data_IF_403849967387
#
_entry.id   IF_403849967387
#
_cell.length_a   1.000
_cell.length_b   1.000
_cell.length_c   1.000
_cell.angle_alpha   90.00
_cell.angle_beta   90.00
_cell.angle_gamma   90.00
#
_symmetry.space_group_name_H-M   'P 1'
#
loop_
_entity.id
_entity.type
_entity.pdbx_description
1 polymer ?
#
# COMPACT_ATOMS: atom_id res chain seq x y z
N UNK A 1 6.93 7.06 25.31
CA UNK A 1 7.20 6.85 23.80
C UNK A 1 6.59 5.04 24.14
N UNK A 2 5.59 5.50 22.89
CA UNK A 2 5.29 4.08 22.47
C UNK A 2 6.00 3.64 21.72
N UNK A 3 6.55 2.07 21.77
CA UNK A 3 7.71 1.46 21.30
C UNK A 3 6.68 1.14 19.99
N UNK A 4 7.23 1.22 18.73
CA UNK A 4 6.58 1.18 17.70
C UNK A 4 6.91 -0.62 16.93
N UNK A 5 7.99 -1.06 17.54
CA UNK A 5 8.23 -2.21 17.73
C UNK A 5 7.36 -3.61 16.73
N UNK A 6 5.77 -3.56 16.67
CA UNK A 6 5.19 -4.19 15.90
C UNK A 6 5.04 -3.23 14.59
N UNK A 7 5.52 -2.35 14.03
CA UNK A 7 5.91 -2.45 13.01
C UNK A 7 7.29 -2.32 12.49
N UNK A 8 8.45 -2.60 13.16
CA UNK A 8 9.66 -1.95 12.80
C UNK A 8 10.83 -1.74 13.95
N UNK A 9 11.85 -2.47 14.37
CA UNK A 9 12.58 -2.12 15.37
C UNK A 9 13.70 -0.90 14.90
N UNK A 10 13.23 -0.63 13.63
CA UNK A 10 14.29 0.91 13.61
C UNK A 10 13.31 1.66 12.69
N UNK A 11 13.82 3.05 12.37
CA UNK A 11 13.07 3.91 11.05
C UNK A 11 13.03 3.22 10.07
N UNK A 12 13.90 2.81 9.38
CA UNK A 12 13.93 2.04 7.42
C UNK A 12 13.15 0.71 7.76
N UNK A 13 12.99 0.12 8.56
CA UNK A 13 11.92 -0.93 8.61
C UNK A 13 10.93 -0.59 8.90
N UNK A 14 10.69 0.00 9.73
CA UNK A 14 9.13 0.54 9.66
C UNK A 14 8.39 1.19 8.67
N UNK A 15 9.44 2.10 7.91
CA UNK A 15 8.90 2.86 6.38
C UNK A 15 8.97 1.40 5.64
N UNK A 16 9.86 0.69 5.52
CA UNK A 16 9.56 -0.58 4.58
C UNK A 16 8.18 -1.23 4.79
N UNK A 17 7.77 -1.78 6.24
CA UNK A 17 6.58 -1.93 6.16
C UNK A 17 5.05 -1.16 5.84
N UNK A 18 5.46 -0.06 5.81
CA UNK A 18 4.29 1.06 5.68
C UNK A 18 4.43 0.31 3.97
N UNK A 19 5.20 0.76 3.76
CA UNK A 19 4.97 0.06 1.88
C UNK A 19 4.83 -0.82 1.47
N UNK A 20 5.16 -1.76 2.30
CA UNK A 20 4.80 -3.29 1.85
C UNK A 20 3.62 -3.61 1.82
N UNK A 21 2.48 -2.47 3.05
CA UNK A 21 0.61 -2.80 3.65
C UNK A 21 0.48 -1.75 2.75
N UNK A 22 0.93 -0.49 1.80
CA UNK A 22 1.09 0.05 0.45
C UNK A 22 0.04 -0.80 -0.80
N UNK A 23 1.60 -1.45 -1.06
CA UNK A 23 1.64 -2.23 -2.03
C UNK A 23 0.97 -3.48 -2.09
N UNK A 24 -0.20 -3.38 -0.88
CA UNK A 24 -0.65 -5.00 -0.50
C UNK A 24 0.41 -6.12 -1.06
N UNK A 25 1.53 -5.72 -0.45
CA UNK A 25 2.26 -6.97 -0.59
C UNK A 25 2.56 -8.08 0.53
N UNK A 26 1.99 -8.02 1.90
CA UNK A 26 1.47 -8.23 3.07
C UNK A 26 0.49 -9.39 3.22
N UNK A 27 0.80 -10.81 3.91
CA UNK A 27 -0.01 -11.83 4.58
C UNK A 27 -1.31 -10.84 5.25
N UNK A 28 -2.53 -11.61 5.12
CA UNK A 28 -3.65 -10.99 5.74
C UNK A 28 -3.27 -10.83 7.07
N UNK A 29 -2.51 -11.62 7.81
CA UNK A 29 -2.53 -11.86 9.35
C UNK A 29 -1.60 -10.74 9.46
N UNK A 30 -0.80 -10.26 8.74
CA UNK A 30 0.20 -8.65 8.81
C UNK A 30 -0.56 -7.36 8.33
N UNK A 31 -1.46 -7.66 7.61
CA UNK A 31 -2.52 -6.45 7.46
C UNK A 31 -3.11 -6.07 8.46
N UNK A 32 -3.79 -6.84 9.40
CA UNK A 32 -4.42 -6.24 10.96
C UNK A 32 -3.93 -6.29 11.30
N UNK A 33 -2.40 -6.42 12.13
CA UNK A 33 -1.85 -5.67 13.03
C UNK A 33 -1.11 -4.43 12.56
N UNK A 34 -0.78 -4.31 11.18
CA UNK A 34 -0.49 -2.88 10.75
C UNK A 34 -1.74 -2.19 10.87
N UNK A 35 -2.94 -2.04 10.82
CA UNK A 35 -4.00 -1.28 10.41
C UNK A 35 -3.96 -1.04 11.98
N UNK A 36 -4.18 -2.34 13.02
CA UNK A 36 -4.45 -2.04 14.63
C UNK A 36 -3.31 -0.90 14.94
N UNK A 37 -2.39 -1.30 14.43
CA UNK A 37 -0.73 -0.28 14.60
C UNK A 37 -1.18 1.14 14.57
N UNK A 38 -1.83 1.56 13.18
CA UNK A 38 -1.97 2.41 12.34
C UNK A 38 -2.91 3.01 13.20
N UNK A 39 -4.02 2.74 13.67
CA UNK A 39 -5.18 2.97 14.33
C UNK A 39 -4.62 3.54 16.04
N UNK A 40 -3.83 3.38 16.23
CA UNK A 40 -3.39 3.41 17.81
C UNK A 40 -2.21 4.15 18.37
N UNK A 41 -1.80 4.61 16.80
CA UNK A 41 0.03 5.16 16.98
C UNK A 41 -0.17 6.07 15.92
N UNK A 42 -0.17 8.02 16.28
CA UNK A 42 -0.24 9.58 15.91
C UNK A 42 1.12 9.28 14.81
N UNK A 43 2.08 8.91 15.62
CA UNK A 43 3.54 9.01 14.82
C UNK A 43 4.14 8.32 13.36
N UNK A 44 3.31 6.97 13.44
CA UNK A 44 3.12 6.18 11.98
C UNK A 44 1.99 6.25 11.22
N UNK A 45 0.99 6.53 11.35
CA UNK A 45 -0.39 7.22 10.79
C UNK A 45 0.51 8.38 9.99
N UNK A 46 1.17 9.36 10.54
CA UNK A 46 1.78 10.78 9.83
C UNK A 46 2.76 9.91 9.09
N UNK A 47 3.37 9.19 9.08
CA UNK A 47 4.37 8.71 8.07
C UNK A 47 3.18 8.06 6.94
N UNK A 48 2.64 7.05 7.30
CA UNK A 48 1.41 6.51 6.39
C UNK A 48 0.90 7.65 5.20
N UNK A 49 0.14 8.56 6.13
CA UNK A 49 -0.48 9.66 5.27
C UNK A 49 0.71 10.43 4.18
N UNK A 50 1.77 11.08 4.83
CA UNK A 50 2.82 11.64 3.93
C UNK A 50 2.81 10.51 2.66
N UNK A 51 3.13 9.50 2.68
CA UNK A 51 3.25 8.46 1.46
C UNK A 51 2.47 8.41 0.68
N UNK A 52 0.58 8.32 1.48
CA UNK A 52 -0.10 8.29 0.36
C UNK A 52 -0.57 9.63 -0.27
N UNK A 53 0.16 10.42 0.19
CA UNK A 53 0.32 12.13 -0.51
C UNK A 53 1.41 12.17 -1.81
N UNK A 54 2.14 10.98 -1.01
CA UNK A 54 3.79 11.39 -2.50
C UNK A 54 3.37 10.23 -3.73
N UNK A 55 2.66 9.47 -2.95
CA UNK A 55 1.56 8.49 -4.39
C UNK A 55 1.22 8.90 -4.91
N UNK A 56 0.44 9.51 -4.41
CA UNK A 56 -0.79 10.20 -5.17
C UNK A 56 -0.33 11.56 -6.26
N UNK A 57 0.92 12.00 -5.72
CA UNK A 57 1.42 13.04 -6.27
C UNK A 57 1.70 12.83 -7.52
N UNK A 58 2.72 11.53 -7.10
CA UNK A 58 3.45 10.65 -8.75
C UNK A 58 2.32 10.27 -9.43
N UNK A 59 1.51 9.83 -9.16
CA UNK A 59 0.47 9.01 -9.97
C UNK A 59 -0.35 10.20 -10.64
N UNK A 60 0.05 11.35 -10.10
CA UNK A 60 -1.07 12.15 -11.43
C UNK A 60 -0.13 13.18 -11.97
N UNK A 61 0.98 12.99 -11.70
CA UNK A 61 2.34 13.54 -12.80
C UNK A 61 2.32 12.24 -13.66
N UNK A 62 2.50 10.76 -13.67
CA UNK A 62 2.40 9.64 -14.65
C UNK A 62 1.70 9.71 -15.61
N UNK A 63 1.64 10.33 -16.65
CA UNK A 63 0.95 9.92 -18.09
C UNK A 63 1.41 8.73 -19.08
N UNK A 64 2.02 7.50 -18.57
CA UNK A 64 2.13 6.64 -18.96
C UNK A 64 0.50 5.54 -19.12
N UNK A 65 0.36 5.61 -19.74
CA UNK A 65 -1.51 4.73 -19.88
C UNK A 65 -0.90 3.07 -20.52
N UNK A 66 -1.10 2.12 -19.91
CA UNK A 66 -1.06 0.38 -20.34
C UNK A 66 -1.57 0.45 -22.05
N UNK A 67 -0.89 -0.54 -23.00
CA UNK A 67 -1.75 -0.97 -24.01
C UNK A 67 -3.05 -0.97 -24.46
N UNK A 68 -3.92 -0.31 -25.81
CA UNK A 68 -5.00 -0.53 -25.22
C UNK A 68 -5.46 -2.17 -25.14
N UNK A 69 -4.72 -3.20 -26.22
CA UNK A 69 -4.67 -4.52 -26.00
C UNK A 69 -4.94 -4.69 -25.16
N UNK A 70 -3.69 -5.34 -24.15
CA UNK A 70 -3.69 -5.26 -22.71
C UNK A 70 -4.88 -5.18 -21.94
N UNK A 71 -5.84 -4.08 -22.22
CA UNK A 71 -6.65 -3.72 -21.80
C UNK A 71 -7.70 -4.52 -21.58
N UNK A 72 -8.76 -4.51 -23.60
CA UNK A 72 -8.98 -5.64 -23.65
C UNK A 72 -9.05 -6.95 -23.19
N UNK A 73 -7.78 -7.26 -23.55
CA UNK A 73 -7.50 -9.22 -22.99
C UNK A 73 -8.02 -9.10 -21.99
N UNK A 74 -7.39 -8.18 -20.82
CA UNK A 74 -7.68 -8.71 -19.31
C UNK A 74 -9.48 -8.70 -18.92
N UNK A 75 -9.94 -7.53 -19.67
CA UNK A 75 -11.37 -7.54 -19.71
C UNK A 75 -12.48 -8.44 -20.41
N UNK A 76 -11.80 -8.96 -21.46
CA UNK A 76 -12.59 -10.33 -21.94
C UNK A 76 -12.22 -11.80 -20.94
N UNK A 77 -10.94 -12.17 -20.20
CA UNK A 77 -10.73 -12.62 -19.29
C UNK A 77 -11.83 -12.77 -18.37
N UNK A 78 -12.03 -11.35 -17.85
CA UNK A 78 -12.48 -11.39 -16.55
C UNK A 78 -14.38 -11.55 -16.90
N UNK A 79 -14.59 -11.18 -17.92
CA UNK A 79 -15.97 -11.81 -18.58
C UNK A 79 -15.74 -13.11 -18.62
N UNK A 80 -15.02 -13.89 -19.45
CA UNK A 80 -15.17 -15.11 -19.30
C UNK A 80 -14.97 -16.12 -18.13
N UNK A 81 -14.46 -15.59 -16.90
CA UNK A 81 -14.38 -15.89 -15.34
C UNK A 81 -15.81 -15.79 -15.09
N UNK A 82 -16.76 -14.49 -15.58
CA UNK A 82 -17.54 -14.35 -14.15
C UNK A 82 -19.13 -15.36 -15.07
N UNK A 83 -18.72 -15.92 -16.59
CA UNK A 83 -20.26 -16.37 -17.55
C UNK A 83 -19.55 -17.63 -16.82
#
# INVERSE_FOLDING_TARGET
>A
MKDCQGLGDCEDARIERIYEYLDGALPRADVEEIKDHLANCPNCLEQHDLECMIRSMVKRSCTEAAPDQLKQSILERIHAARA
#
